data_IF_760488941087
#
_entry.id   IF_760488941087
#
_cell.length_a   1.000
_cell.length_b   1.000
_cell.length_c   1.000
_cell.angle_alpha   90.00
_cell.angle_beta   90.00
_cell.angle_gamma   90.00
#
_symmetry.space_group_name_H-M   'P 1'
#
loop_
_entity.id
_entity.type
_entity.pdbx_description
1 polymer ?
#
# COMPACT_ATOMS: atom_id res chain seq x y z
N UNK A 1 8.31 2.45 9.60
CA UNK A 1 7.05 1.44 10.35
C UNK A 1 7.72 -0.03 9.43
N UNK A 2 8.58 -0.70 8.86
CA UNK A 2 8.97 -1.69 8.71
C UNK A 2 9.35 -2.44 10.07
N UNK A 3 9.82 -1.65 10.68
CA UNK A 3 10.05 -2.00 12.05
C UNK A 3 9.23 -2.72 13.26
N UNK A 4 8.28 -2.38 12.98
CA UNK A 4 6.70 -2.52 13.79
C UNK A 4 6.21 -3.55 13.51
N UNK A 5 6.39 -4.50 12.28
CA UNK A 5 6.03 -5.76 11.68
C UNK A 5 6.45 -7.02 12.34
N UNK A 6 6.09 -7.78 12.97
CA UNK A 6 6.21 -9.18 13.83
C UNK A 6 7.37 -9.50 13.77
N UNK A 7 8.56 -10.27 14.08
CA UNK A 7 9.42 -10.79 13.50
C UNK A 7 9.56 -11.77 12.51
N UNK A 8 7.97 -12.50 13.17
CA UNK A 8 7.44 -14.18 12.75
C UNK A 8 6.97 -13.61 11.26
N UNK A 9 6.34 -12.82 10.94
CA UNK A 9 5.94 -12.67 9.55
C UNK A 9 6.59 -12.66 8.93
N UNK A 10 6.66 -13.17 7.38
CA UNK A 10 7.20 -13.24 6.05
C UNK A 10 6.81 -12.11 5.46
N UNK A 11 8.16 -11.20 5.38
CA UNK A 11 7.82 -9.94 4.34
C UNK A 11 8.56 -9.89 2.59
N UNK A 12 7.63 -9.76 2.14
CA UNK A 12 8.60 -9.86 0.57
C UNK A 12 8.52 -8.38 -0.16
N UNK A 13 9.74 -7.54 -0.10
CA UNK A 13 9.84 -6.31 -0.68
C UNK A 13 9.82 -6.46 -2.10
N UNK A 14 9.53 -5.80 -2.80
CA UNK A 14 9.53 -5.26 -4.86
C UNK A 14 9.97 -3.78 -4.70
N UNK A 15 11.09 -3.88 -4.93
CA UNK A 15 11.96 -2.32 -5.35
C UNK A 15 12.88 -2.43 -6.48
N UNK A 16 13.12 -1.30 -7.32
CA UNK A 16 13.77 -1.38 -8.16
C UNK A 16 14.87 -1.29 -7.89
N UNK A 17 15.28 -0.51 -6.43
CA UNK A 17 16.65 -0.38 -6.23
C UNK A 17 16.49 -0.99 -4.73
N UNK A 18 17.40 -1.73 -3.58
CA UNK A 18 17.23 -1.87 -2.17
C UNK A 18 17.87 -1.01 -1.25
N UNK A 19 16.55 -0.28 -1.29
CA UNK A 19 16.26 1.14 -0.37
C UNK A 19 16.06 0.08 0.94
N UNK A 20 15.12 -0.36 1.64
CA UNK A 20 14.27 -0.77 2.35
C UNK A 20 14.84 -1.78 3.02
N UNK A 21 15.14 -2.06 4.37
CA UNK A 21 16.14 -2.80 4.97
C UNK A 21 15.24 -3.57 6.41
N UNK A 22 14.02 -4.42 5.94
CA UNK A 22 13.59 -5.18 6.59
C UNK A 22 14.19 -5.85 7.60
N UNK A 23 14.15 -5.74 8.98
CA UNK A 23 15.13 -6.87 9.92
C UNK A 23 14.52 -8.00 9.93
N UNK A 24 13.13 -8.27 9.75
CA UNK A 24 12.75 -9.31 10.25
C UNK A 24 13.34 -10.90 9.49
N UNK A 25 13.51 -11.62 9.93
CA UNK A 25 14.19 -13.06 9.77
C UNK A 25 13.78 -13.27 8.14
N UNK A 26 12.47 -13.21 7.96
CA UNK A 26 11.90 -13.95 7.05
C UNK A 26 11.64 -13.21 5.85
N UNK A 27 12.76 -12.34 5.90
CA UNK A 27 12.50 -10.42 4.82
C UNK A 27 13.41 -11.45 2.85
N UNK A 28 12.17 -11.44 2.19
CA UNK A 28 13.06 -11.58 0.68
C UNK A 28 12.58 -10.07 0.04
N UNK A 29 13.81 -9.70 -0.42
CA UNK A 29 13.74 -8.47 -1.37
C UNK A 29 13.90 -9.25 -2.77
N UNK A 30 12.99 -8.23 -3.77
CA UNK A 30 12.71 -8.71 -4.90
C UNK A 30 13.25 -7.25 -5.91
N UNK A 31 13.99 -7.04 -6.72
CA UNK A 31 14.51 -6.12 -7.44
C UNK A 31 13.69 -6.31 -8.66
N UNK A 32 13.08 -5.28 -9.29
CA UNK A 32 11.97 -5.54 -10.33
C UNK A 32 13.03 -4.68 -11.58
N UNK A 33 13.06 -4.81 -12.56
CA UNK A 33 13.64 -3.95 -13.44
C UNK A 33 12.51 -3.48 -14.72
N UNK A 34 12.09 -2.34 -14.96
CA UNK A 34 11.37 -1.35 -15.81
C UNK A 34 12.02 -1.90 -17.57
N UNK A 35 12.99 -2.50 -17.70
CA UNK A 35 13.28 -2.46 -18.87
C UNK A 35 13.39 -3.96 -19.32
N UNK A 36 12.44 -4.61 -18.61
CA UNK A 36 13.18 -6.18 -18.55
C UNK A 36 11.42 -7.22 -18.06
N UNK A 37 10.62 -6.83 -19.31
CA UNK A 37 8.89 -7.70 -19.13
C UNK A 37 9.36 -8.80 -17.77
N UNK A 38 10.44 -9.64 -17.53
CA UNK A 38 9.97 -11.12 -17.15
C UNK A 38 10.18 -10.52 -15.77
N UNK A 39 11.02 -9.29 -15.58
CA UNK A 39 11.41 -8.38 -13.96
C UNK A 39 10.46 -7.60 -13.62
N UNK A 40 9.33 -6.76 -14.14
CA UNK A 40 8.81 -6.19 -13.96
C UNK A 40 7.89 -6.16 -12.70
N UNK A 41 7.15 -5.05 -12.27
CA UNK A 41 6.96 -5.28 -10.59
C UNK A 41 5.72 -5.84 -10.73
N UNK A 42 4.41 -5.82 -11.61
CA UNK A 42 3.31 -6.71 -11.86
C UNK A 42 4.00 -8.03 -12.32
N UNK A 43 4.84 -8.44 -12.51
CA UNK A 43 5.23 -9.87 -13.13
C UNK A 43 5.84 -10.67 -11.34
N UNK A 44 6.77 -9.29 -11.03
CA UNK A 44 7.24 -10.33 -9.79
C UNK A 44 6.13 -10.30 -8.59
N UNK A 45 4.94 -8.76 -8.47
CA UNK A 45 4.43 -8.93 -7.44
C UNK A 45 3.50 -10.69 -7.65
N UNK A 46 2.84 -10.76 -8.99
CA UNK A 46 2.34 -11.84 -9.46
C UNK A 46 2.94 -13.55 -9.14
N UNK A 47 4.41 -13.56 -8.57
CA UNK A 47 5.27 -14.30 -8.45
C UNK A 47 5.20 -14.60 -6.99
N UNK A 48 5.16 -13.44 -6.21
CA UNK A 48 5.09 -12.82 -4.64
C UNK A 48 4.12 -13.48 -4.36
N UNK A 49 2.78 -13.88 -4.34
CA UNK A 49 1.53 -14.52 -4.36
C UNK A 49 1.62 -16.26 -4.00
N UNK A 50 2.76 -16.25 -4.27
CA UNK A 50 2.93 -18.01 -4.51
C UNK A 50 4.59 -18.22 -3.98
N UNK A 51 5.11 -17.34 -2.99
CA UNK A 51 6.04 -17.30 -2.08
C UNK A 51 5.03 -17.51 -0.48
N UNK A 52 4.33 -17.65 -0.20
CA UNK A 52 3.61 -17.35 0.96
C UNK A 52 4.17 -16.11 1.43
N UNK A 53 3.66 -14.73 1.36
CA UNK A 53 4.29 -13.76 2.51
C UNK A 53 3.18 -13.36 3.11
N UNK A 54 2.92 -13.14 4.67
CA UNK A 54 2.35 -12.75 5.31
C UNK A 54 2.08 -11.06 4.84
N UNK A 55 2.84 -10.33 4.57
CA UNK A 55 2.55 -9.06 4.12
C UNK A 55 3.39 -8.69 2.42
N UNK A 56 3.36 -8.05 1.81
CA UNK A 56 4.12 -7.65 0.64
C UNK A 56 4.28 -6.24 1.03
N UNK A 57 5.58 -5.65 0.72
CA UNK A 57 6.18 -4.17 0.09
C UNK A 57 6.56 -3.71 -0.63
N UNK A 58 5.37 -2.94 -1.65
CA UNK A 58 5.40 -2.56 -2.89
C UNK A 58 6.56 -1.36 -2.82
N UNK A 59 7.24 -0.80 -3.67
CA UNK A 59 8.48 0.04 -3.14
C UNK A 59 7.57 1.75 -3.80
N UNK A 60 7.23 1.03 -4.72
CA UNK A 60 6.32 2.31 -5.70
C UNK A 60 5.05 1.77 -6.47
N UNK A 61 4.00 2.15 -6.75
CA UNK A 61 2.59 1.96 -7.49
C UNK A 61 2.84 3.28 -8.87
N UNK A 62 3.06 2.81 -10.15
CA UNK A 62 2.92 3.47 -11.12
C UNK A 62 2.34 3.30 -12.35
N UNK A 63 2.05 1.92 -12.18
CA UNK A 63 0.98 1.35 -13.32
C UNK A 63 0.50 -0.07 -13.06
N UNK A 64 0.42 -0.91 -14.07
CA UNK A 64 -0.13 -2.07 -13.90
C UNK A 64 -0.29 -2.87 -12.63
N UNK A 65 0.79 -2.93 -12.14
CA UNK A 65 1.32 -3.63 -10.43
C UNK A 65 0.04 -3.32 -9.45
N UNK A 66 -0.22 -1.93 -9.77
CA UNK A 66 -1.47 -1.58 -9.12
C UNK A 66 -2.87 -2.35 -8.83
N UNK A 67 -3.22 -2.71 -9.63
CA UNK A 67 -4.61 -4.14 -9.81
C UNK A 67 -3.86 -4.85 -8.89
N UNK A 68 -3.18 -6.26 -9.37
CA UNK A 68 -2.56 -6.68 -8.70
C UNK A 68 -2.15 -6.73 -7.30
N UNK A 69 -1.43 -5.55 -6.84
CA UNK A 69 -1.54 -5.16 -5.18
C UNK A 69 -2.77 -4.92 -4.60
N UNK A 70 -3.94 -4.46 -5.41
CA UNK A 70 -4.99 -4.29 -4.94
C UNK A 70 -5.68 -5.64 -4.90
N UNK A 71 -5.74 -6.74 -5.50
CA UNK A 71 -6.32 -8.23 -5.41
C UNK A 71 -5.46 -8.80 -4.37
N UNK A 72 -4.17 -8.97 -4.19
CA UNK A 72 -3.68 -9.45 -3.44
C UNK A 72 -3.97 -8.89 -1.41
N UNK A 73 -4.30 -7.77 -1.19
CA UNK A 73 -4.75 -7.36 0.24
C UNK A 73 -6.01 -7.17 0.25
N UNK A 74 -6.37 -7.63 -0.46
CA UNK A 74 -8.31 -8.43 -0.57
C UNK A 74 -7.82 -9.75 -0.63
N UNK A 75 -7.21 -10.60 -0.67
CA UNK A 75 -7.42 -11.85 -0.64
C UNK A 75 -6.03 -12.44 0.09
N UNK A 76 -5.92 -12.23 1.39
CA UNK A 76 -5.43 -12.61 2.67
C UNK A 76 -3.97 -11.93 3.26
N UNK A 77 -3.66 -11.24 2.68
CA UNK A 77 -2.10 -9.84 2.41
C UNK A 77 -2.50 -8.54 3.31
N UNK A 78 -3.23 -8.77 3.87
CA UNK A 78 -3.33 -7.66 4.48
C UNK A 78 -2.50 -7.03 5.63
N UNK A 79 -2.23 -5.60 5.86
CA UNK A 79 -1.29 -4.97 6.38
C UNK A 79 0.24 -4.75 5.25
N UNK A 80 -0.06 -5.03 3.70
CA UNK A 80 1.22 -4.74 3.15
C UNK A 80 0.76 -3.16 2.92
N UNK A 81 2.34 -3.03 1.91
CA UNK A 81 2.71 -1.08 2.33
C UNK A 81 2.72 -1.30 0.96
N UNK A 82 2.85 -0.01 0.24
CA UNK A 82 3.12 0.96 -1.18
C UNK A 82 3.47 2.20 -0.85
N UNK A 83 4.00 2.99 -1.82
CA UNK A 83 3.98 4.43 -1.79
C UNK A 83 3.58 4.35 -3.29
N UNK A 84 2.76 5.87 -3.16
CA UNK A 84 2.60 6.62 -4.64
C UNK A 84 2.83 8.24 -4.47
N UNK A 85 2.77 8.73 -5.61
CA UNK A 85 3.25 10.18 -5.61
C UNK A 85 1.81 10.93 -5.73
N UNK A 86 1.64 11.89 -4.70
CA UNK A 86 0.19 12.71 -4.93
C UNK A 86 0.10 13.53 -3.96
N UNK A 87 -0.33 15.22 -4.58
CA UNK A 87 -0.03 15.88 -3.18
C UNK A 87 -1.57 15.53 -2.23
N UNK A 88 -2.29 15.09 -2.13
CA UNK A 88 -3.00 14.93 -1.37
C UNK A 88 -3.59 13.07 -1.98
N UNK A 89 -4.26 13.02 -0.13
CA UNK A 89 -4.58 11.74 -0.25
C UNK A 89 -5.67 10.99 -1.06
N UNK A 90 -6.45 12.25 -1.47
CA UNK A 90 -7.37 12.13 -2.42
C UNK A 90 -6.70 12.09 -4.05
N UNK A 91 -5.98 12.67 -4.30
CA UNK A 91 -5.48 12.37 -5.29
C UNK A 91 -4.53 11.04 -5.43
N UNK A 92 -3.88 10.81 -4.56
CA UNK A 92 -4.15 9.38 -4.42
C UNK A 92 -4.71 8.39 -5.07
N UNK A 93 -6.02 8.13 -4.20
CA UNK A 93 -6.67 7.40 -4.76
C UNK A 93 -6.76 7.45 -6.08
N UNK A 94 -6.82 8.31 -6.67
CA UNK A 94 -7.35 8.77 -8.05
C UNK A 94 -6.04 8.47 -8.90
N UNK A 95 -5.05 8.71 -8.43
CA UNK A 95 -4.05 8.05 -9.46
C UNK A 95 -3.59 6.80 -9.53
N UNK A 96 -4.35 6.23 -8.39
CA UNK A 96 -4.28 4.72 -8.10
C UNK A 96 -5.47 3.75 -8.90
N UNK A 97 -6.62 4.43 -9.19
CA UNK A 97 -7.46 4.06 -10.13
C UNK A 97 -7.40 4.05 -11.21
N UNK A 98 -6.65 5.32 -11.78
CA UNK A 98 -5.54 5.68 -13.44
C UNK A 98 -4.72 4.61 -13.29
N UNK A 99 -4.39 3.40 -12.54
CA UNK A 99 -3.03 3.22 -12.53
C UNK A 99 -3.24 1.70 -13.09
N UNK A 100 -4.57 1.58 -12.06
CA UNK A 100 -5.23 0.17 -12.06
C UNK A 100 -6.02 -0.61 -13.26
N UNK A 101 -6.75 0.99 -13.96
CA UNK A 101 -7.37 0.27 -14.88
C UNK A 101 -6.90 0.52 -16.36
N UNK A 102 -5.53 0.88 -16.37
CA UNK A 102 -4.13 0.51 -17.40
C UNK A 102 -4.63 -1.05 -17.40
N UNK A 103 -5.17 -1.83 -16.74
CA UNK A 103 -5.01 -3.42 -17.11
C UNK A 103 -6.64 -3.46 -17.69
N UNK A 104 -6.86 -4.43 -18.43
CA UNK A 104 -8.08 -4.66 -19.15
C UNK A 104 -9.71 -5.23 -17.97
N UNK A 105 -9.32 -4.51 -16.85
CA UNK A 105 -10.45 -4.82 -15.97
C UNK A 105 -11.68 -4.22 -16.51
N UNK A 106 -12.41 -4.99 -16.42
CA UNK A 106 -14.35 -4.87 -16.69
C UNK A 106 -14.78 -3.86 -15.67
N UNK A 107 -14.33 -3.10 -15.19
CA UNK A 107 -14.68 -1.60 -13.74
C UNK A 107 -15.16 -0.51 -14.61
N UNK A 108 -15.63 0.34 -14.71
CA UNK A 108 -15.71 1.93 -14.63
C UNK A 108 -15.18 2.56 -13.37
N UNK A 109 -14.38 3.53 -13.51
CA UNK A 109 -13.55 4.90 -13.17
C UNK A 109 -14.06 4.57 -11.65
N UNK A 110 -15.45 5.14 -11.68
CA UNK A 110 -16.23 5.19 -10.14
C UNK A 110 -15.86 3.54 -9.59
N UNK A 111 -16.53 2.90 -10.04
CA UNK A 111 -15.88 1.51 -9.12
C UNK A 111 -14.92 1.57 -8.78
N UNK A 112 -13.67 1.86 -9.62
CA UNK A 112 -12.14 1.52 -9.14
C UNK A 112 -12.17 2.16 -8.00
N UNK A 113 -12.57 3.16 -8.07
CA UNK A 113 -12.57 4.19 -6.68
C UNK A 113 -13.09 3.80 -5.47
N UNK A 114 -13.99 3.30 -5.74
CA UNK A 114 -15.01 2.44 -4.74
C UNK A 114 -14.46 1.13 -4.44
N UNK A 115 -13.50 0.67 -5.40
CA UNK A 115 -13.13 -0.60 -4.72
C UNK A 115 -11.49 -0.09 -3.81
N UNK A 116 -11.03 1.14 -4.73
CA UNK A 116 -9.84 1.34 -3.66
C UNK A 116 -10.10 1.45 -1.95
N UNK A 117 -11.15 2.73 -2.11
CA UNK A 117 -11.91 3.12 -0.84
C UNK A 117 -11.86 1.62 0.06
N UNK A 118 -12.67 0.74 -0.73
CA UNK A 118 -12.90 -0.22 0.21
C UNK A 118 -11.55 -1.06 1.47
N UNK A 119 -10.55 -1.01 -0.08
CA UNK A 119 -9.30 -2.37 0.31
C UNK A 119 -8.32 -1.43 0.97
N UNK A 120 -8.10 -0.15 1.49
CA UNK A 120 -7.00 0.72 1.32
C UNK A 120 -7.77 1.24 2.98
N UNK A 121 -6.81 0.89 3.86
CA UNK A 121 -7.25 1.06 5.57
C UNK A 121 -6.48 2.57 5.88
N UNK A 122 -5.66 2.64 5.45
CA UNK A 122 -5.04 4.40 5.98
C UNK A 122 -3.98 4.95 4.31
N UNK A 123 -4.23 6.00 4.18
CA UNK A 123 -3.17 6.90 3.55
C UNK A 123 -2.53 7.64 4.26
N UNK A 124 -1.47 7.65 4.17
CA UNK A 124 0.03 8.63 5.11
C UNK A 124 0.31 9.73 4.42
N UNK A 125 0.02 10.86 4.25
CA UNK A 125 0.61 11.70 3.58
C UNK A 125 1.49 12.27 4.35
N UNK A 126 3.18 12.30 3.62
CA UNK A 126 4.11 12.87 4.06
C UNK A 126 4.45 14.22 2.95
N UNK A 127 4.89 15.11 3.75
CA UNK A 127 4.91 16.35 3.09
C UNK A 127 6.10 17.06 4.09
N UNK A 128 6.26 18.78 3.51
CA UNK A 128 7.03 19.32 4.17
C UNK A 128 5.90 20.73 4.75
N UNK A 129 6.65 20.68 6.63
CA UNK A 129 5.98 21.86 6.87
C UNK A 129 6.85 22.76 7.66
N UNK A 130 7.44 24.15 7.42
CA UNK A 130 8.46 25.00 7.75
C UNK A 130 9.71 24.32 7.62
N UNK A 131 10.04 23.80 6.21
CA UNK A 131 11.34 23.04 5.68
C UNK A 131 11.51 21.70 6.37
N UNK A 132 10.91 21.18 7.39
CA UNK A 132 11.40 19.52 7.62
C UNK A 132 9.79 18.86 6.89
N UNK A 133 10.25 17.99 6.82
CA UNK A 133 9.68 16.52 6.31
C UNK A 133 8.84 15.86 7.46
N UNK A 134 8.34 15.22 7.71
CA UNK A 134 7.05 15.00 8.18
C UNK A 134 5.92 14.66 7.48
N UNK A 135 5.15 13.40 8.61
CA UNK A 135 3.78 13.03 7.95
C UNK A 135 2.66 14.53 8.19
N UNK A 136 2.01 14.87 7.49
CA UNK A 136 1.27 15.75 7.39
C UNK A 136 -0.40 15.47 7.53
N UNK A 137 -0.75 14.07 7.05
CA UNK A 137 -1.99 13.75 7.17
C UNK A 137 -2.30 12.27 7.04
N UNK A 138 -3.09 11.42 8.48
CA UNK A 138 -3.87 10.59 8.24
C UNK A 138 -5.24 10.45 7.36
N UNK A 139 -5.55 9.82 6.02
CA UNK A 139 -6.94 10.04 5.44
C UNK A 139 -6.95 8.22 5.26
N UNK A 140 -8.41 8.00 6.49
CA UNK A 140 -8.86 6.44 5.79
C UNK A 140 -10.37 6.76 4.69
N UNK A 141 -9.85 6.26 3.63
CA UNK A 141 -10.47 6.20 2.42
C UNK A 141 -12.09 5.70 2.89
N UNK A 142 -12.25 4.71 3.79
CA UNK A 142 -13.58 3.90 3.84
C UNK A 142 -14.67 4.53 5.18
N UNK A 143 -13.80 5.84 5.96
CA UNK A 143 -14.67 6.52 6.76
C UNK A 143 -15.30 7.29 6.09
N UNK A 144 -14.34 7.86 5.42
CA UNK A 144 -14.78 9.36 4.42
C UNK A 144 -16.22 9.23 3.89
N UNK A 145 -16.49 7.83 3.53
CA UNK A 145 -18.11 7.64 2.42
C UNK A 145 -19.13 7.58 3.95
N UNK A 146 -18.87 6.97 5.12
CA UNK A 146 -19.72 6.67 6.31
C UNK A 146 -19.72 7.60 7.21
N UNK A 147 -19.69 8.90 7.08
CA UNK A 147 -19.65 9.83 8.42
C UNK A 147 -20.40 9.59 9.48
N UNK A 148 -21.87 9.25 9.01
CA UNK A 148 -22.73 9.03 10.26
C UNK A 148 -22.44 7.58 10.54
N UNK A 149 -21.70 6.75 10.44
CA UNK A 149 -21.93 5.70 11.03
C UNK A 149 -21.09 5.27 12.30
N UNK A 150 -20.23 6.22 12.62
CA UNK A 150 -19.21 6.08 13.40
C UNK A 150 -19.96 6.79 15.03
N UNK A 151 -20.74 6.36 15.17
CA UNK A 151 -21.28 6.72 16.61
C UNK A 151 -21.69 5.64 17.53
N UNK A 152 -20.64 5.16 17.91
CA UNK A 152 -20.86 3.37 19.07
C UNK A 152 -19.49 2.38 18.48
N UNK A 153 -18.59 2.58 18.76
CA UNK A 153 -17.40 1.53 19.49
C UNK A 153 -16.42 2.14 19.28
N UNK A 154 -15.99 2.57 20.21
CA UNK A 154 -14.63 2.39 20.41
C UNK A 154 -14.17 1.88 21.78
N UNK A 155 -14.55 0.99 21.94
CA UNK A 155 -13.58 0.29 22.61
C UNK A 155 -13.25 -1.39 22.18
N UNK A 156 -11.44 -1.43 22.61
CA UNK A 156 -11.18 -1.92 21.53
C UNK A 156 -9.53 -2.28 21.34
N UNK A 157 -8.95 -1.48 21.89
CA UNK A 157 -7.39 -1.37 21.66
C UNK A 157 -6.76 -0.86 20.72
N UNK A 158 -6.80 0.60 20.51
CA UNK A 158 -5.81 0.90 20.06
C UNK A 158 -4.20 1.07 20.48
N UNK A 159 -3.18 0.31 19.85
CA UNK A 159 -2.03 0.52 20.03
C UNK A 159 -1.47 1.59 19.99
N UNK A 160 -0.63 2.64 20.76
CA UNK A 160 -0.26 3.92 20.36
C UNK A 160 0.62 4.03 19.32
N UNK A 161 0.71 4.93 18.32
CA UNK A 161 1.75 5.16 17.24
C UNK A 161 2.89 5.98 18.07
N UNK A 162 4.07 5.12 18.06
CA UNK A 162 5.43 5.95 18.95
C UNK A 162 5.72 7.15 17.58
N UNK A 163 5.58 8.36 17.98
CA UNK A 163 6.29 8.97 17.16
C UNK A 163 7.95 8.99 17.76
N UNK A 164 8.87 8.57 16.51
CA UNK A 164 10.12 8.95 16.51
C UNK A 164 10.45 10.35 16.41
N UNK A 165 11.33 10.94 17.46
CA UNK A 165 12.13 11.91 17.22
C UNK A 165 13.16 11.88 16.21
#
# INVERSE_FOLDING_TARGET
ILSLIPPEERIITIEEAAELRPEQPNAVTLISDRDTDARSADVLLASTLRMRPDRIVLGEVRGREAMTFLEAINTGHGGSLTTLHAETPQLAVRRLAIAALKTDVPMTYADMVDYIEGSIDVIIQAGRHDGARGITEFFLPGQARHPDQNTGQTEGAARPAVAAE
#
